data_IF_675758456242
#
_entry.id   IF_675758456242
#
_cell.length_a   1.000
_cell.length_b   1.000
_cell.length_c   1.000
_cell.angle_alpha   90.00
_cell.angle_beta   90.00
_cell.angle_gamma   90.00
#
_symmetry.space_group_name_H-M   'P 1'
#
loop_
_entity.id
_entity.type
_entity.pdbx_description
1 polymer ?
#
# COMPACT_ATOMS: atom_id res chain seq x y z
N UNK A 1 -44.18 -10.70 -25.47
CA UNK A 1 -43.42 -11.44 -26.45
C UNK A 1 -42.12 -10.59 -27.31
N UNK A 2 -42.74 -10.00 -28.11
CA UNK A 2 -41.42 -8.99 -28.78
C UNK A 2 -40.46 -7.60 -27.87
N UNK A 3 -41.78 -7.12 -27.18
CA UNK A 3 -41.07 -6.07 -26.58
C UNK A 3 -40.38 -6.49 -24.91
N UNK A 4 -40.56 -7.95 -24.23
CA UNK A 4 -39.73 -8.80 -23.78
C UNK A 4 -38.46 -9.17 -24.51
N UNK A 5 -38.24 -9.38 -25.89
CA UNK A 5 -37.15 -9.51 -26.75
C UNK A 5 -35.95 -8.35 -26.89
N UNK A 6 -36.87 -7.22 -27.17
CA UNK A 6 -36.27 -5.61 -26.77
C UNK A 6 -35.72 -5.32 -25.83
N UNK A 7 -36.92 -5.49 -24.82
CA UNK A 7 -35.73 -5.18 -23.29
C UNK A 7 -34.54 -5.90 -23.07
N UNK A 8 -35.13 -7.16 -23.33
CA UNK A 8 -33.85 -8.73 -22.76
C UNK A 8 -32.30 -7.97 -23.79
N UNK A 9 -32.32 -7.97 -24.55
CA UNK A 9 -31.72 -7.37 -25.76
C UNK A 9 -30.62 -6.18 -25.26
N UNK A 10 -31.05 -5.50 -25.04
CA UNK A 10 -31.04 -3.74 -24.24
C UNK A 10 -30.27 -3.67 -23.16
N UNK A 11 -30.70 -4.72 -22.12
CA UNK A 11 -30.21 -4.90 -20.46
C UNK A 11 -28.68 -6.49 -21.14
N UNK A 12 -28.74 -6.80 -21.81
CA UNK A 12 -27.50 -7.98 -22.66
C UNK A 12 -26.26 -6.72 -22.99
N UNK A 13 -26.87 -6.03 -23.74
CA UNK A 13 -25.85 -5.23 -24.32
C UNK A 13 -25.37 -4.38 -23.30
N UNK A 14 -26.26 -3.70 -22.28
CA UNK A 14 -25.51 -2.84 -21.05
C UNK A 14 -24.85 -3.61 -20.21
N UNK A 15 -25.16 -5.02 -19.97
CA UNK A 15 -24.16 -5.77 -18.98
C UNK A 15 -23.07 -6.21 -19.68
N UNK A 16 -23.09 -6.40 -20.90
CA UNK A 16 -21.65 -6.36 -21.75
C UNK A 16 -21.04 -5.36 -22.00
N UNK A 17 -21.30 -4.30 -21.99
CA UNK A 17 -20.64 -2.56 -21.95
C UNK A 17 -20.14 -2.77 -19.89
N UNK A 18 -20.11 -3.15 -19.11
CA UNK A 18 -20.23 -3.16 -18.13
C UNK A 18 -19.25 -4.37 -17.20
N UNK A 19 -19.02 -5.75 -18.49
CA UNK A 19 -18.22 -6.65 -18.59
C UNK A 19 -16.77 -6.68 -18.21
N UNK A 20 -15.81 -6.85 -17.13
CA UNK A 20 -14.50 -6.37 -17.14
C UNK A 20 -13.72 -7.74 -18.25
N UNK A 21 -13.17 -7.16 -19.45
CA UNK A 21 -12.15 -7.76 -20.16
C UNK A 21 -10.91 -7.90 -19.63
N UNK A 22 -10.87 -9.23 -18.82
CA UNK A 22 -9.65 -9.41 -17.82
C UNK A 22 -8.47 -9.79 -19.19
N UNK A 23 -8.98 -10.45 -20.45
CA UNK A 23 -7.95 -10.48 -21.62
C UNK A 23 -7.21 -9.69 -22.08
N UNK A 24 -7.96 -8.51 -22.12
CA UNK A 24 -7.57 -7.24 -22.95
C UNK A 24 -6.38 -6.54 -21.67
N UNK A 25 -6.21 -6.64 -20.06
CA UNK A 25 -5.29 -6.30 -19.56
C UNK A 25 -4.13 -7.05 -19.99
N UNK A 26 -2.74 -6.08 -19.89
CA UNK A 26 -1.36 -6.15 -19.78
C UNK A 26 -0.91 -6.93 -18.29
N UNK A 27 -1.09 -7.73 -18.10
CA UNK A 27 -0.70 -8.35 -16.63
C UNK A 27 0.71 -8.46 -16.31
N UNK A 28 1.68 -8.01 -17.25
CA UNK A 28 3.02 -7.47 -16.47
C UNK A 28 3.04 -6.02 -16.11
N UNK A 29 2.27 -4.93 -16.86
CA UNK A 29 1.99 -3.75 -16.30
C UNK A 29 1.44 -3.36 -15.28
N UNK A 30 0.30 -4.09 -15.34
CA UNK A 30 -0.44 -4.18 -14.04
C UNK A 30 0.50 -4.40 -12.81
N UNK A 31 1.25 -6.04 -12.66
CA UNK A 31 1.78 -6.51 -11.87
C UNK A 31 2.70 -5.32 -11.25
N UNK A 32 3.38 -4.98 -12.43
CA UNK A 32 4.77 -3.51 -12.21
C UNK A 32 4.43 -2.47 -11.34
N UNK A 33 3.57 -2.16 -11.58
CA UNK A 33 2.85 -0.58 -11.43
C UNK A 33 2.42 -1.11 -9.81
N UNK A 34 1.59 -1.88 -10.10
CA UNK A 34 1.26 -2.49 -8.38
C UNK A 34 2.19 -2.67 -7.36
N UNK A 35 3.50 -3.70 -7.81
CA UNK A 35 4.76 -3.80 -7.07
C UNK A 35 5.85 -2.35 -6.96
N UNK A 36 5.61 -1.37 -7.33
CA UNK A 36 6.43 -0.16 -7.49
C UNK A 36 5.23 0.52 -6.51
N UNK A 37 4.16 0.60 -6.79
CA UNK A 37 2.82 1.69 -5.68
C UNK A 37 3.15 1.17 -4.82
N UNK A 38 3.10 -0.06 -4.04
CA UNK A 38 3.15 -0.67 -3.01
C UNK A 38 4.88 -0.62 -2.36
N UNK A 39 5.38 -0.79 -2.82
CA UNK A 39 6.93 -0.89 -2.57
C UNK A 39 6.55 0.83 -1.76
N UNK A 40 6.91 1.79 -2.82
CA UNK A 40 6.41 3.21 -2.44
C UNK A 40 5.71 3.36 -1.39
N UNK A 41 4.70 3.22 -1.13
CA UNK A 41 3.47 2.89 0.15
C UNK A 41 4.46 2.45 0.90
N UNK A 42 5.23 1.35 1.21
CA UNK A 42 5.68 0.94 2.25
C UNK A 42 6.82 1.67 2.34
N UNK A 43 7.64 2.26 1.62
CA UNK A 43 8.76 2.96 2.23
C UNK A 43 8.46 4.61 2.40
N UNK A 44 7.26 5.12 2.81
CA UNK A 44 6.25 6.07 3.55
C UNK A 44 6.42 5.86 4.39
N UNK A 45 5.72 4.16 4.71
CA UNK A 45 5.29 3.97 6.35
C UNK A 45 6.44 3.59 6.97
N UNK A 46 6.88 3.13 6.30
CA UNK A 46 8.26 1.96 7.19
C UNK A 46 9.18 2.84 8.14
N UNK A 47 8.97 4.40 8.28
CA UNK A 47 10.05 5.05 9.54
C UNK A 47 8.68 4.67 10.59
N UNK A 48 7.45 4.78 10.80
CA UNK A 48 7.19 4.20 12.06
C UNK A 48 6.90 3.13 12.62
N UNK A 49 7.15 1.90 11.45
CA UNK A 49 7.56 0.60 11.75
C UNK A 49 8.72 0.32 12.98
N UNK A 50 9.62 1.60 12.23
CA UNK A 50 11.39 1.72 12.97
C UNK A 50 11.05 2.26 13.98
N UNK A 51 9.92 3.58 13.83
CA UNK A 51 10.22 3.84 15.56
C UNK A 51 9.36 3.20 16.47
N UNK A 52 8.34 2.54 15.93
CA UNK A 52 7.38 1.41 17.01
C UNK A 52 8.00 0.70 17.28
N UNK A 53 9.23 -0.28 16.98
CA UNK A 53 9.73 -1.41 16.68
C UNK A 53 11.05 -0.86 17.76
N UNK A 54 11.73 0.14 17.61
CA UNK A 54 12.60 0.43 19.21
C UNK A 54 12.05 0.92 20.61
N UNK A 55 10.46 1.50 20.43
CA UNK A 55 9.80 1.67 21.37
C UNK A 55 9.37 0.59 21.99
N UNK A 56 9.01 -0.70 20.96
CA UNK A 56 8.79 -2.29 21.82
C UNK A 56 9.95 -2.81 22.46
N UNK A 57 11.42 -2.63 21.97
CA UNK A 57 12.18 -2.90 22.38
C UNK A 57 12.89 -2.68 23.67
N UNK A 58 12.95 -1.43 23.50
CA UNK A 58 13.65 -0.51 24.25
C UNK A 58 13.36 -0.40 26.04
N UNK A 59 13.49 0.05 26.90
CA UNK A 59 13.14 -0.37 28.45
C UNK A 59 11.92 0.54 28.55
N UNK A 60 10.92 0.49 29.78
CA UNK A 60 10.02 1.21 30.04
C UNK A 60 9.95 2.79 29.60
N UNK A 61 11.27 3.11 29.88
CA UNK A 61 11.07 4.86 29.67
C UNK A 61 11.14 5.38 28.15
N UNK A 62 11.43 4.81 27.02
CA UNK A 62 11.45 4.81 25.78
C UNK A 62 9.94 4.32 25.46
N UNK A 63 9.53 3.32 25.84
CA UNK A 63 8.53 2.94 25.58
C UNK A 63 7.08 3.94 25.85
N UNK A 64 7.43 4.90 26.60
CA UNK A 64 6.21 5.98 27.20
C UNK A 64 6.63 7.00 26.75
N UNK A 65 8.02 7.37 25.58
CA UNK A 65 8.05 8.36 24.85
C UNK A 65 6.92 8.73 24.10
N UNK A 66 6.56 9.67 23.51
CA UNK A 66 6.16 10.43 22.37
C UNK A 66 7.22 10.08 21.19
N UNK A 67 6.53 9.38 19.98
CA UNK A 67 7.01 8.45 18.87
C UNK A 67 8.02 9.90 18.28
N UNK A 68 7.04 11.13 18.56
CA UNK A 68 7.98 12.04 17.50
C UNK A 68 9.67 12.19 17.98
N UNK A 69 9.61 12.00 19.63
CA UNK A 69 10.75 11.98 20.13
C UNK A 69 11.89 11.34 19.44
N UNK A 70 11.65 9.91 19.29
CA UNK A 70 12.27 8.64 19.28
C UNK A 70 12.32 8.90 18.00
N UNK A 71 11.51 9.59 16.78
CA UNK A 71 11.99 9.69 15.86
C UNK A 71 12.69 10.45 15.17
N UNK A 72 13.05 11.58 15.91
CA UNK A 72 14.11 13.14 16.41
C UNK A 72 15.74 12.16 17.13
N UNK A 73 15.55 10.86 17.71
CA UNK A 73 16.77 10.61 17.89
C UNK A 73 17.32 9.62 17.33
N UNK A 74 16.39 8.85 16.60
CA UNK A 74 16.72 8.07 15.43
C UNK A 74 17.66 9.12 14.63
N UNK A 75 16.47 10.45 13.84
CA UNK A 75 17.65 11.15 12.64
C UNK A 75 18.80 11.85 13.24
N UNK A 76 18.66 11.93 14.68
CA UNK A 76 20.39 12.47 15.40
C UNK A 76 20.79 11.59 15.26
N UNK A 77 20.75 10.62 15.82
CA UNK A 77 21.95 9.15 16.50
C UNK A 77 22.28 8.12 15.10
N UNK A 78 21.59 7.68 14.30
CA UNK A 78 21.89 7.07 13.03
C UNK A 78 21.49 7.68 12.14
N UNK A 79 20.80 9.23 11.67
CA UNK A 79 20.70 9.69 10.27
C UNK A 79 19.43 9.07 9.76
N UNK A 80 19.89 9.51 8.39
CA UNK A 80 18.18 9.31 7.79
C UNK A 80 18.74 7.57 7.66
N UNK A 81 19.39 7.03 7.12
CA UNK A 81 19.75 5.48 6.78
C UNK A 81 19.47 4.91 8.41
N UNK A 82 19.11 5.62 9.26
CA UNK A 82 18.38 4.38 10.41
C UNK A 82 17.10 4.86 10.41
N UNK A 83 16.56 5.36 9.82
CA UNK A 83 14.96 5.48 9.78
C UNK A 83 14.44 4.55 9.00
N UNK A 84 15.47 3.84 7.91
CA UNK A 84 15.05 3.22 6.29
C UNK A 84 15.65 1.71 7.11
N UNK A 85 16.03 1.46 7.92
CA UNK A 85 16.88 0.42 8.52
C UNK A 85 16.34 -0.80 8.22
N UNK A 86 16.38 -1.82 7.50
CA UNK A 86 16.25 -3.11 7.07
C UNK A 86 14.95 -3.08 6.12
N UNK A 87 14.24 -1.90 5.10
CA UNK A 87 13.84 -1.92 4.40
C UNK A 87 14.07 -2.81 3.09
N UNK A 88 14.97 -3.34 3.13
CA UNK A 88 15.13 -4.56 1.41
C UNK A 88 16.29 -4.93 1.64
N UNK A 89 16.53 -5.46 3.64
CA UNK A 89 17.43 -6.48 3.54
C UNK A 89 16.54 -7.58 4.50
#
# INVERSE_FOLDING_TARGET
>A
MALETESVSRDKLSLADTEIDWARLDKTIFHIIGAVLFTVQQALIHPTAVVKTRMQVADYRLAHMPGMVVFKDILRNDGIPGVFRGFGT
#
